data_IF_780615029541
#
_entry.id   IF_780615029541
#
_cell.length_a   1.000
_cell.length_b   1.000
_cell.length_c   1.000
_cell.angle_alpha   90.00
_cell.angle_beta   90.00
_cell.angle_gamma   90.00
#
_symmetry.space_group_name_H-M   'P 1'
#
loop_
_entity.id
_entity.type
_entity.pdbx_description
1 polymer ?
#
# COMPACT_ATOMS: atom_id res chain seq x y z
N UNK A 1 -9.22 -3.92 -23.60
CA UNK A 1 -8.57 -4.53 -22.57
C UNK A 1 -7.46 -5.85 -23.04
N UNK A 2 -7.57 -6.01 -24.33
CA UNK A 2 -6.22 -6.02 -24.59
C UNK A 2 -5.02 -5.77 -24.94
N UNK A 3 -4.98 -4.12 -25.30
CA UNK A 3 -3.85 -3.36 -25.03
C UNK A 3 -3.34 -3.35 -23.54
N UNK A 4 -4.07 -3.16 -22.93
CA UNK A 4 -3.81 -2.79 -21.41
C UNK A 4 -3.42 -4.07 -21.03
N UNK A 5 -3.66 -5.66 -21.28
CA UNK A 5 -3.29 -6.70 -20.95
C UNK A 5 -1.64 -6.92 -21.42
N UNK A 6 -1.09 -6.62 -22.89
CA UNK A 6 -0.29 -6.84 -23.62
C UNK A 6 1.35 -5.78 -22.64
N UNK A 7 0.37 -4.40 -22.38
CA UNK A 7 1.42 -3.48 -21.78
C UNK A 7 1.66 -3.82 -20.15
N UNK A 8 0.54 -3.89 -19.57
CA UNK A 8 0.49 -4.39 -18.04
C UNK A 8 0.70 -5.41 -17.80
N UNK A 9 0.06 -6.59 -18.27
CA UNK A 9 0.61 -7.97 -17.75
C UNK A 9 1.60 -8.82 -17.68
N UNK A 10 2.55 -8.39 -18.12
CA UNK A 10 4.24 -8.39 -17.78
C UNK A 10 4.90 -7.70 -16.48
N UNK A 11 3.83 -6.99 -15.79
CA UNK A 11 4.12 -6.40 -14.35
C UNK A 11 3.40 -7.14 -12.78
N UNK A 12 2.41 -8.27 -13.60
CA UNK A 12 2.32 -8.86 -12.62
C UNK A 12 2.97 -9.69 -11.70
N UNK A 13 4.25 -10.23 -12.48
CA UNK A 13 5.35 -11.09 -12.05
C UNK A 13 6.35 -10.22 -11.45
N UNK A 14 6.32 -8.42 -11.50
CA UNK A 14 7.32 -7.97 -10.75
C UNK A 14 7.49 -8.01 -9.67
N UNK A 15 8.38 -7.33 -9.18
CA UNK A 15 8.62 -7.75 -7.66
C UNK A 15 8.58 -5.97 -7.22
N UNK A 16 7.84 -5.53 -6.00
CA UNK A 16 7.93 -4.04 -6.13
C UNK A 16 9.02 -3.80 -5.30
N UNK A 17 9.41 -2.32 -5.77
CA UNK A 17 10.48 -1.68 -5.22
C UNK A 17 11.00 -1.82 -3.81
N UNK A 18 9.83 -0.68 -2.97
CA UNK A 18 9.58 -0.94 -1.69
C UNK A 18 9.84 -2.17 -1.16
N UNK A 19 9.33 -3.50 -1.77
CA UNK A 19 9.68 -4.91 -1.04
C UNK A 19 10.72 -5.16 -1.70
N UNK A 20 11.78 -5.14 -2.33
CA UNK A 20 12.87 -5.26 -2.56
C UNK A 20 13.90 -4.68 -1.38
N UNK A 21 13.75 -3.26 -1.40
CA UNK A 21 14.50 -2.94 -0.09
C UNK A 21 14.25 -3.48 1.00
N UNK A 22 13.41 -3.80 1.20
CA UNK A 22 12.49 -4.33 3.03
C UNK A 22 13.68 -5.92 3.13
N UNK A 23 13.31 -6.29 1.92
CA UNK A 23 14.51 -7.49 1.84
C UNK A 23 15.66 -7.48 1.98
N UNK A 24 16.02 -6.01 1.44
CA UNK A 24 17.83 -5.94 1.63
C UNK A 24 18.48 -5.11 3.03
N UNK A 25 16.78 -4.85 3.94
CA UNK A 25 17.14 -3.93 4.78
C UNK A 25 17.41 -2.34 5.05
N UNK A 26 17.13 -1.90 3.51
CA UNK A 26 17.47 -0.51 3.12
C UNK A 26 16.26 0.19 3.72
N UNK A 27 16.51 1.61 3.99
CA UNK A 27 15.63 2.56 3.33
C UNK A 27 14.66 2.29 2.44
N UNK A 28 12.73 2.53 2.60
CA UNK A 28 12.22 2.40 1.38
C UNK A 28 11.29 4.15 0.82
N UNK A 29 11.23 4.30 0.00
CA UNK A 29 10.29 5.44 -0.30
C UNK A 29 9.24 5.28 -0.03
N UNK A 30 8.89 5.19 1.09
CA UNK A 30 6.89 5.13 2.05
C UNK A 30 6.56 6.62 1.98
N UNK A 31 7.69 7.54 2.40
CA UNK A 31 7.29 8.47 2.81
C UNK A 31 7.10 9.86 1.91
N UNK A 32 8.14 9.17 0.79
CA UNK A 32 7.77 10.54 -0.57
C UNK A 32 6.80 10.06 -1.73
N UNK A 33 6.34 8.76 -1.79
CA UNK A 33 4.87 8.31 -1.78
C UNK A 33 3.85 8.30 -1.28
N UNK A 34 3.72 7.37 -0.37
CA UNK A 34 2.21 7.55 0.20
C UNK A 34 2.27 8.53 1.51
N UNK A 35 3.64 8.79 1.57
CA UNK A 35 3.52 9.81 3.02
C UNK A 35 2.75 11.28 2.19
N UNK A 36 3.38 11.41 0.85
CA UNK A 36 3.26 12.78 0.09
C UNK A 36 1.39 12.60 -0.27
N UNK A 37 0.80 11.52 -0.49
CA UNK A 37 -0.71 11.86 -0.76
C UNK A 37 -1.42 12.23 0.76
N UNK A 38 -1.04 11.35 1.63
CA UNK A 38 -0.84 11.68 3.32
C UNK A 38 -1.27 13.44 3.22
N UNK A 39 0.02 14.34 3.30
CA UNK A 39 0.27 15.09 3.45
C UNK A 39 -0.64 16.43 2.27
N UNK A 40 -0.49 15.99 1.42
CA UNK A 40 -1.84 16.58 0.36
C UNK A 40 -3.03 16.53 0.43
N UNK A 41 -3.55 15.00 1.20
CA UNK A 41 -4.88 15.25 1.69
C UNK A 41 -5.12 15.90 2.78
N UNK A 42 -4.09 15.88 3.95
CA UNK A 42 -4.23 16.70 5.16
C UNK A 42 -4.31 18.31 4.47
N UNK A 43 -3.63 19.20 3.39
CA UNK A 43 -3.94 19.91 3.14
C UNK A 43 -4.84 20.82 2.57
N UNK A 44 -5.42 19.08 2.03
CA UNK A 44 -6.95 20.10 1.43
C UNK A 44 -8.57 19.00 2.16
N UNK A 45 -8.01 19.42 3.47
CA UNK A 45 -9.25 18.78 4.50
C UNK A 45 -9.95 17.20 4.19
N UNK A 46 -8.92 16.29 2.93
CA UNK A 46 -9.01 15.12 2.96
C UNK A 46 -8.60 13.79 3.08
N UNK A 47 -9.37 12.88 4.17
CA UNK A 47 -8.87 12.15 4.81
C UNK A 47 -8.02 10.86 3.97
N UNK A 48 -6.95 10.56 4.30
CA UNK A 48 -6.50 9.49 3.60
C UNK A 48 -5.93 8.21 4.43
N UNK A 49 -7.00 7.42 5.05
CA UNK A 49 -6.94 6.76 6.29
C UNK A 49 -6.26 5.68 5.84
N UNK A 50 -5.95 4.71 4.62
CA UNK A 50 -5.49 3.77 4.00
C UNK A 50 -3.61 3.79 3.61
N UNK A 51 -3.82 5.11 3.26
CA UNK A 51 -2.31 5.68 3.10
C UNK A 51 -1.91 5.65 4.50
N UNK A 52 -2.79 6.54 5.52
CA UNK A 52 -1.92 6.64 6.61
C UNK A 52 -1.36 5.36 6.87
N UNK A 53 -2.31 4.16 7.19
CA UNK A 53 -1.99 2.85 7.71
C UNK A 53 -0.93 2.60 7.02
N UNK A 54 -0.97 2.32 5.99
CA UNK A 54 0.24 2.03 4.78
C UNK A 54 1.44 2.51 5.37
N UNK A 55 1.63 3.83 5.44
CA UNK A 55 3.00 4.54 5.73
C UNK A 55 3.29 4.22 7.26
N UNK A 56 2.62 3.89 8.21
CA UNK A 56 2.62 3.65 9.89
C UNK A 56 3.18 2.17 9.63
N UNK A 57 2.82 0.81 8.50
CA UNK A 57 3.11 -0.77 8.09
C UNK A 57 4.32 -0.58 7.67
N UNK A 58 4.68 -0.10 7.11
CA UNK A 58 5.73 0.06 5.83
C UNK A 58 7.01 1.05 6.89
N UNK A 59 6.92 1.89 7.86
CA UNK A 59 7.88 2.17 8.12
C UNK A 59 8.18 1.50 9.45
N UNK A 60 7.43 0.84 10.43
CA UNK A 60 7.53 -0.39 10.95
C UNK A 60 8.19 -1.35 10.95
N UNK A 61 8.40 -1.78 9.57
CA UNK A 61 9.16 -2.85 8.36
C UNK A 61 10.31 -2.38 8.52
N UNK A 62 10.47 -1.06 8.12
CA UNK A 62 11.60 -0.19 7.49
C UNK A 62 12.62 -0.52 9.21
N UNK A 63 11.54 0.40 10.00
CA UNK A 63 12.67 0.73 11.13
C UNK A 63 12.94 -1.34 11.78
N UNK A 64 12.38 -2.04 11.51
CA UNK A 64 12.58 -3.70 12.12
C UNK A 64 13.55 -4.29 10.97
N UNK A 65 13.96 -3.63 9.76
CA UNK A 65 14.74 -3.98 8.64
C UNK A 65 14.03 -5.78 8.62
N UNK A 66 12.63 -5.97 7.89
CA UNK A 66 11.92 -7.02 7.39
C UNK A 66 10.98 -6.79 6.96
N UNK A 67 10.11 -8.16 6.42
CA UNK A 67 8.95 -8.19 5.45
C UNK A 67 7.91 -7.76 6.60
N UNK A 68 6.92 -7.82 5.85
CA UNK A 68 5.69 -8.14 6.77
C UNK A 68 5.03 -9.40 6.15
N UNK A 69 4.67 -10.16 6.54
CA UNK A 69 3.89 -11.08 6.53
C UNK A 69 2.27 -11.10 6.02
N UNK A 70 1.34 -11.84 5.18
CA UNK A 70 -0.21 -11.64 5.28
C UNK A 70 -0.94 -11.44 6.15
N UNK A 71 -0.39 -12.14 7.79
CA UNK A 71 -0.97 -11.80 8.90
C UNK A 71 -1.47 -10.22 8.94
N UNK A 72 -0.20 -9.36 8.79
CA UNK A 72 -0.88 -8.30 8.74
C UNK A 72 -1.75 -7.24 7.94
N UNK A 73 -2.26 -7.69 6.82
CA UNK A 73 -3.71 -7.91 6.75
C UNK A 73 -4.88 -7.66 7.58
N UNK A 74 -4.60 -8.39 8.72
CA UNK A 74 -5.58 -8.00 10.06
C UNK A 74 -5.74 -7.06 10.16
N UNK A 75 -4.74 -5.86 10.11
CA UNK A 75 -4.69 -4.40 11.04
C UNK A 75 -5.40 -3.53 10.14
N UNK A 76 -5.81 -4.11 8.93
CA UNK A 76 -6.15 -3.13 7.91
C UNK A 76 -8.28 -3.87 8.40
N UNK A 77 -8.45 -4.06 9.53
CA UNK A 77 -9.83 -4.50 9.41
C UNK A 77 -10.55 -3.76 9.79
N UNK A 78 -10.27 -2.71 11.21
CA UNK A 78 -10.91 -1.83 11.39
C UNK A 78 -11.21 -0.59 10.42
N UNK A 79 -10.18 -0.54 9.39
CA UNK A 79 -10.83 0.78 8.31
C UNK A 79 -11.52 -0.28 7.35
N UNK A 80 -11.55 -1.36 7.12
CA UNK A 80 -12.00 -2.06 6.18
C UNK A 80 -14.04 -1.83 6.55
N UNK A 81 -13.72 -2.37 8.15
CA UNK A 81 -15.30 -1.90 8.57
C UNK A 81 -15.97 -1.23 8.47
N UNK A 82 -15.32 0.23 8.39
CA UNK A 82 -16.14 1.42 8.87
C UNK A 82 -16.11 1.83 6.59
N UNK A 83 -15.01 1.48 5.85
CA UNK A 83 -14.54 2.25 4.56
C UNK A 83 -15.31 0.74 3.38
N UNK A 84 -15.05 -0.56 3.97
CA UNK A 84 -15.48 -1.19 2.99
C UNK A 84 -16.69 -1.63 2.92
N UNK A 85 -17.99 -1.18 3.13
CA UNK A 85 -19.14 -1.71 3.47
C UNK A 85 -19.76 -1.51 1.88
N UNK A 86 -19.54 -0.71 1.30
CA UNK A 86 -20.16 0.06 0.16
C UNK A 86 -19.03 -0.47 -1.19
N UNK A 87 -18.10 -1.40 -0.68
CA UNK A 87 -17.29 -1.52 -2.16
C UNK A 87 -17.65 -2.40 -3.15
N UNK A 88 -18.06 -2.39 -4.47
CA UNK A 88 -18.92 -3.19 -5.23
C UNK A 88 -18.51 -4.60 -4.97
N UNK A 89 -19.27 -5.79 -4.49
CA UNK A 89 -18.68 -6.91 -4.07
C UNK A 89 -17.69 -7.70 -5.53
N UNK A 90 -16.68 -8.18 -5.51
CA UNK A 90 -15.82 -9.31 -6.67
C UNK A 90 -15.75 -7.91 -8.01
N UNK A 91 -15.33 -6.55 -7.87
CA UNK A 91 -14.67 -6.28 -9.14
C UNK A 91 -13.53 -6.91 -9.39
N UNK A 92 -13.72 -8.01 -10.37
CA UNK A 92 -12.72 -9.21 -10.84
C UNK A 92 -11.32 -8.25 -11.16
N UNK A 93 -10.74 -8.03 -10.73
CA UNK A 93 -9.26 -7.10 -10.95
C UNK A 93 -8.23 -7.98 -12.32
#
# INVERSE_FOLDING_TARGET
>A
MALYRKIWGAHTGLRASMLQDLEKGRDTEINYINGLICQKGRERDVATPFNDKLVELVTEAQKRRGVNNSGYLSRFDALLKIHAPDLPGQVAW
#
